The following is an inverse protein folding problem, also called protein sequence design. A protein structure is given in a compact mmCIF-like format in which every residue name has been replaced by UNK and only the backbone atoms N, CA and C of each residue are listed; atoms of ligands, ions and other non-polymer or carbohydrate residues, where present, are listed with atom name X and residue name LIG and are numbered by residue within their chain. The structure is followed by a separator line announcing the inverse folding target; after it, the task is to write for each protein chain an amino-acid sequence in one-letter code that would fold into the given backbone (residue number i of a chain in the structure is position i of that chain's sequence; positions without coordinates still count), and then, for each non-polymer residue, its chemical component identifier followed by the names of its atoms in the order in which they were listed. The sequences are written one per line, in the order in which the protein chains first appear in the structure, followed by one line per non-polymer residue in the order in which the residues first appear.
data_IF_415107276391
#
_entry.id   IF_415107276391
#
_cell.length_a   1.000
_cell.length_b   1.000
_cell.length_c   1.000
_cell.angle_alpha   90.00
_cell.angle_beta   90.00
_cell.angle_gamma   90.00
#
_symmetry.space_group_name_H-M   'P 1'
#
loop_
_entity.id
_entity.type
_entity.pdbx_description
1 polymer ?
#
# COMPACT_ATOMS: atom_id res chain seq x y z
N UNK A 1 -17.65 -3.74 -2.85
CA UNK A 1 -17.16 -4.91 -2.25
C UNK A 1 -15.46 -4.70 -2.26
N UNK A 2 -15.07 -5.13 -1.04
CA UNK A 2 -13.52 -5.16 -1.10
C UNK A 2 -13.59 -6.36 -0.36
N UNK A 3 -11.98 -7.18 -0.61
CA UNK A 3 -11.55 -8.65 -0.02
C UNK A 3 -11.77 -8.11 1.20
N UNK A 4 -11.94 -7.24 2.01
CA UNK A 4 -11.84 -6.92 3.22
C UNK A 4 -13.38 -7.24 3.44
N UNK A 5 -14.48 -6.57 3.18
CA UNK A 5 -15.58 -6.72 3.42
C UNK A 5 -16.18 -8.38 3.16
N UNK A 6 -15.25 -9.09 1.81
CA UNK A 6 -15.88 -10.22 2.08
C UNK A 6 -15.57 -11.34 2.58
N UNK A 7 -14.18 -11.13 2.90
CA UNK A 7 -13.36 -12.03 4.05
C UNK A 7 -13.43 -12.06 5.24
N UNK A 8 -13.95 -11.03 5.87
CA UNK A 8 -13.71 -10.65 6.96
C UNK A 8 -15.62 -10.64 7.47
N UNK A 9 -16.64 -9.77 6.98
CA UNK A 9 -17.85 -9.44 6.99
C UNK A 9 -18.65 -10.36 6.75
N UNK A 10 -18.26 -11.24 5.34
CA UNK A 10 -18.48 -12.46 4.74
C UNK A 10 -20.16 -11.20 3.62
N UNK A 11 -19.90 -10.09 3.47
CA UNK A 11 -20.70 -9.37 2.75
C UNK A 11 -20.18 -9.28 1.52
N UNK A 12 -20.77 -8.83 0.27
CA UNK A 12 -20.07 -8.64 -1.04
C UNK A 12 -21.13 -7.88 -1.28
N UNK A 13 -21.11 -6.43 -1.16
CA UNK A 13 -21.90 -5.03 -1.41
C UNK A 13 -21.17 -3.72 -1.50
N UNK A 14 -21.99 -2.51 -1.61
CA UNK A 14 -21.33 -1.22 -1.81
C UNK A 14 -21.14 -0.65 -2.93
N UNK A 15 -21.04 0.48 -3.33
CA UNK A 15 -20.61 0.82 -4.68
C UNK A 15 -19.66 0.80 -5.05
N UNK A 16 -19.31 0.62 -6.12
CA UNK A 16 -17.85 0.59 -6.53
C UNK A 16 -16.43 1.67 -6.42
N UNK A 17 -15.64 2.24 -6.29
CA UNK A 17 -15.25 3.15 -6.74
C UNK A 17 -15.22 4.01 -7.90
N UNK A 18 -15.45 5.26 -8.06
CA UNK A 18 -15.61 5.93 -9.23
C UNK A 18 -13.99 6.34 -9.74
N UNK A 19 -13.86 5.62 -11.30
CA UNK A 19 -12.59 5.96 -11.48
C UNK A 19 -12.54 7.43 -12.27
N UNK A 20 -11.56 8.35 -11.74
CA UNK A 20 -11.32 8.90 -12.41
C UNK A 20 -9.91 8.97 -13.78
N UNK A 21 -10.42 9.01 -14.84
CA UNK A 21 -9.53 8.40 -16.07
C UNK A 21 -8.08 9.57 -16.07
N UNK A 22 -8.98 11.16 -15.90
CA UNK A 22 -7.76 11.51 -16.14
C UNK A 22 -6.26 11.58 -15.00
N UNK A 23 -6.76 11.89 -13.54
CA UNK A 23 -6.07 11.41 -12.18
C UNK A 23 -5.33 10.46 -12.79
N UNK A 24 -5.78 9.01 -12.81
CA UNK A 24 -5.39 7.85 -13.18
C UNK A 24 -4.25 7.94 -14.28
N UNK A 25 -4.55 8.33 -15.17
CA UNK A 25 -3.56 8.62 -16.48
C UNK A 25 -2.55 9.04 -15.67
N UNK A 26 -2.85 10.71 -14.96
CA UNK A 26 -1.72 11.37 -14.98
C UNK A 26 -0.49 10.43 -13.82
N UNK A 27 -1.28 9.81 -12.95
CA UNK A 27 -0.43 9.25 -11.93
C UNK A 27 0.27 7.94 -12.39
N UNK A 28 -0.17 7.10 -12.94
CA UNK A 28 0.62 5.99 -14.28
C UNK A 28 1.57 6.48 -14.80
N UNK A 29 1.43 7.60 -15.61
CA UNK A 29 2.57 8.37 -16.69
C UNK A 29 3.43 9.12 -15.50
N UNK A 30 3.23 9.38 -14.45
CA UNK A 30 4.33 10.22 -13.64
C UNK A 30 5.03 9.20 -12.59
N UNK A 31 4.23 7.75 -12.13
CA UNK A 31 4.86 6.60 -11.70
C UNK A 31 6.07 5.83 -12.77
N UNK A 32 5.58 5.94 -13.84
CA UNK A 32 6.62 5.39 -14.94
C UNK A 32 7.66 6.29 -15.33
N UNK A 33 7.48 7.93 -15.17
CA UNK A 33 8.42 8.68 -15.31
C UNK A 33 9.81 8.64 -14.24
N UNK A 34 8.93 8.13 -13.17
CA UNK A 34 9.65 8.12 -11.47
C UNK A 34 10.83 7.25 -12.02
N UNK A 35 10.35 5.58 -12.04
CA UNK A 35 10.91 4.52 -13.14
C UNK A 35 11.93 5.06 -14.01
N UNK A 36 11.95 5.93 -14.83
CA UNK A 36 12.62 6.11 -16.10
C UNK A 36 13.73 6.50 -15.59
N UNK A 37 13.48 7.36 -14.54
CA UNK A 37 14.69 8.48 -14.34
C UNK A 37 15.40 7.74 -13.11
N UNK A 38 14.80 6.51 -12.83
CA UNK A 38 15.72 5.42 -11.53
C UNK A 38 15.53 6.83 -10.41
N UNK A 39 14.46 7.64 -9.94
CA UNK A 39 13.91 7.58 -8.85
C UNK A 39 13.19 6.87 -7.55
N UNK A 40 12.90 5.84 -8.00
CA UNK A 40 12.30 4.69 -7.38
C UNK A 40 13.01 3.43 -7.08
N UNK A 41 12.85 2.57 -6.01
CA UNK A 41 13.87 1.53 -6.45
C UNK A 41 13.03 0.32 -6.22
N UNK A 42 11.10 0.61 -6.08
CA UNK A 42 10.08 -0.44 -6.22
C UNK A 42 8.82 0.17 -6.18
N UNK A 43 7.93 -0.14 -6.41
CA UNK A 43 6.55 0.30 -7.35
C UNK A 43 5.62 -0.66 -6.97
N UNK A 44 4.30 -0.20 -6.49
CA UNK A 44 3.35 -1.44 -5.86
C UNK A 44 1.89 -0.95 -5.79
N UNK A 45 1.30 -1.15 -6.63
CA UNK A 45 -0.41 -0.39 -6.72
C UNK A 45 -1.18 -1.02 -5.31
N UNK A 46 -1.57 -0.04 -5.57
CA UNK A 46 -2.64 -0.45 -4.13
C UNK A 46 -4.39 -0.93 -4.80
N UNK A 47 -4.03 -2.19 -5.25
CA UNK A 47 -5.10 -3.11 -5.52
C UNK A 47 -6.28 -3.90 -4.98
N UNK A 48 -6.37 -5.21 -5.12
CA UNK A 48 -6.92 -6.02 -3.93
C UNK A 48 -6.18 -6.18 -3.05
N UNK A 49 -7.13 -5.98 -1.36
CA UNK A 49 -6.90 -5.83 -0.12
C UNK A 49 -5.97 -4.60 0.32
N UNK A 50 -6.23 -3.67 -0.58
CA UNK A 50 -5.88 -2.18 -0.79
C UNK A 50 -4.28 -1.84 0.12
N UNK A 51 -4.04 -0.82 0.41
CA UNK A 51 -2.97 -0.37 1.33
C UNK A 51 -1.96 -1.41 2.07
N UNK A 52 -3.13 -1.87 3.23
CA UNK A 52 -2.20 -3.07 3.88
C UNK A 52 -1.72 -4.26 3.00
N UNK A 53 -2.16 -4.92 1.98
CA UNK A 53 -1.79 -5.64 1.35
C UNK A 53 -0.57 -5.54 0.64
N UNK A 54 -0.58 -4.52 0.31
CA UNK A 54 0.56 -3.54 -0.91
C UNK A 54 1.24 -3.49 -0.18
N UNK A 55 1.34 -2.78 1.03
CA UNK A 55 2.83 -2.66 2.08
C UNK A 55 3.54 -4.08 2.59
N UNK A 56 2.34 -4.92 2.84
CA UNK A 56 3.13 -6.01 3.43
C UNK A 56 3.37 -6.70 2.39
N UNK A 57 2.81 -7.28 0.78
CA UNK A 57 3.85 -7.59 -0.20
C UNK A 57 5.21 -7.18 -0.57
N UNK A 58 5.31 -5.76 -0.29
CA UNK A 58 6.75 -5.21 -0.46
C UNK A 58 7.15 -5.55 0.48
N UNK A 59 7.42 -5.66 2.26
CA UNK A 59 7.65 -6.03 2.70
C UNK A 59 7.87 -7.66 2.75
N UNK A 60 7.29 -8.37 2.66
CA UNK A 60 7.28 -10.15 2.35
C UNK A 60 8.39 -10.41 1.07
N UNK A 61 7.96 -9.55 -0.38
CA UNK A 61 9.56 -9.83 -1.51
C UNK A 61 10.66 -9.12 -1.36
N UNK A 62 10.59 -8.28 -0.53
CA UNK A 62 11.70 -7.28 -0.20
C UNK A 62 12.06 -8.12 1.11
N UNK A 63 11.76 -9.03 1.87
CA UNK A 63 12.51 -9.91 2.81
C UNK A 63 13.22 -9.02 3.94
N UNK A 64 12.02 -7.56 4.21
CA UNK A 64 12.68 -6.26 4.90
C UNK A 64 10.98 -6.02 5.90
N UNK A 65 11.08 -5.85 7.12
CA UNK A 65 10.80 -5.38 7.95
C UNK A 65 9.92 -3.99 7.33
N UNK A 66 9.07 -2.95 7.89
CA UNK A 66 8.41 -1.82 7.57
C UNK A 66 7.80 -0.96 8.71
N UNK A 67 7.63 0.41 8.85
CA UNK A 67 6.78 1.09 9.77
C UNK A 67 6.12 2.08 8.43
N UNK A 68 5.21 2.04 8.76
CA UNK A 68 4.04 3.04 8.27
C UNK A 68 3.03 3.71 9.27
N UNK A 69 2.63 5.06 8.92
CA UNK A 69 1.63 5.72 9.75
C UNK A 69 0.63 6.28 8.56
N UNK A 70 -0.51 5.29 8.51
CA UNK A 70 -1.62 5.99 7.76
C UNK A 70 -2.48 7.33 7.75
N UNK A 71 -2.46 8.10 9.24
CA UNK A 71 -2.56 9.33 9.28
C UNK A 71 -1.78 10.17 8.41
N UNK A 72 -0.68 9.78 7.59
CA UNK A 72 -0.20 10.84 6.61
C UNK A 72 -0.37 10.36 5.46
N UNK A 73 -1.61 9.07 5.25
CA UNK A 73 -1.69 9.28 3.84
C UNK A 73 -2.73 10.09 3.12
N UNK A 74 -3.07 11.03 2.36
CA UNK A 74 -3.77 11.64 2.08
C UNK A 74 -5.01 11.47 1.59
N UNK A 75 -6.21 11.88 2.49
CA UNK A 75 -7.47 11.50 1.89
C UNK A 75 -8.63 12.93 1.88
N UNK A 76 -9.38 12.51 1.05
CA UNK A 76 -10.44 14.00 0.95
C UNK A 76 -11.46 13.55 2.01
N UNK A 77 -11.02 12.72 3.22
CA UNK A 77 -11.80 12.72 3.84
C UNK A 77 -11.48 12.10 4.86
N UNK A 78 -12.23 12.23 6.55
CA UNK A 78 -11.67 11.93 7.94
C UNK A 78 -12.15 9.98 7.49
N UNK A 79 -11.50 9.48 7.20
CA UNK A 79 -11.33 7.86 7.13
C UNK A 79 -11.65 7.15 8.17
N UNK A 80 -11.97 5.96 8.48
CA UNK A 80 -11.47 5.16 9.11
C UNK A 80 -10.72 4.52 8.91
N UNK A 81 -9.79 3.89 10.36
CA UNK A 81 -8.82 2.86 9.78
C UNK A 81 -8.43 1.79 8.99
N UNK A 82 -9.88 1.16 8.71
CA UNK A 82 -10.04 -0.16 8.15
C UNK A 82 -10.59 0.62 6.50
N UNK A 83 -11.30 1.59 6.23
CA UNK A 83 -11.27 2.37 5.24
C UNK A 83 -9.99 2.49 4.50
N UNK A 84 -8.57 3.44 5.25
CA UNK A 84 -7.55 3.73 4.95
C UNK A 84 -6.84 2.21 4.66
N UNK A 85 -7.18 1.10 5.39
CA UNK A 85 -5.96 0.17 5.27
C UNK A 85 -6.81 -0.64 4.09
N UNK A 86 -7.58 -0.90 3.87
CA UNK A 86 -8.48 -1.65 2.85
C UNK A 86 -9.51 -1.54 1.71
N UNK A 87 -9.43 -0.11 1.57
CA UNK A 87 -9.92 0.61 0.24
C UNK A 87 -9.47 -0.22 -0.99
N UNK A 88 -9.98 -0.55 -1.92
CA UNK A 88 -9.47 -0.48 -2.95
C UNK A 88 -9.77 0.71 -4.51
N UNK A 89 -9.83 1.27 -3.91
CA UNK A 89 -9.62 2.74 -4.45
C UNK A 89 -8.75 2.80 -5.74
N UNK A 90 -9.00 3.01 -6.70
CA UNK A 90 -7.93 3.14 -8.11
C UNK A 90 -6.88 4.15 -7.77
N UNK A 91 -5.74 4.03 -8.78
CA UNK A 91 -4.64 5.07 -8.98
C UNK A 91 -3.95 5.18 -7.96
N UNK A 92 -3.60 4.23 -6.74
CA UNK A 92 -2.96 4.65 -5.53
C UNK A 92 -1.43 3.54 -5.99
N UNK A 93 -0.24 4.06 -5.88
CA UNK A 93 0.95 3.42 -5.76
C UNK A 93 1.66 3.96 -4.14
N UNK A 94 2.41 2.83 -3.77
CA UNK A 94 3.33 3.00 -2.90
C UNK A 94 4.82 3.12 -3.60
N UNK A 95 5.62 3.89 -3.23
CA UNK A 95 6.89 4.09 -4.17
C UNK A 95 8.24 3.68 -2.68
N UNK A 96 8.44 2.63 -3.07
CA UNK A 96 9.82 2.63 -2.21
C UNK A 96 11.52 3.42 -3.04
N UNK A 97 11.42 4.39 -1.86
CA UNK A 97 12.61 5.30 -2.38
C UNK A 97 13.52 5.29 -1.61
N UNK A 98 14.84 5.47 -2.27
CA UNK A 98 16.44 5.16 -1.40
C UNK A 98 16.47 7.06 -1.12
N UNK A 99 17.17 6.96 0.32
CA UNK A 99 17.13 8.25 1.00
C UNK A 99 17.75 9.40 0.11
N UNK A 100 18.61 9.45 -0.58
CA UNK A 100 19.52 10.28 -1.68
C UNK A 100 18.39 10.42 -2.58
N UNK A 101 17.31 9.54 -2.96
CA UNK A 101 15.84 10.44 -4.11
C UNK A 101 14.76 10.83 -3.65
N UNK A 102 14.77 10.58 -2.47
CA UNK A 102 13.90 11.56 -1.80
C UNK A 102 13.21 12.95 -2.21
N UNK A 103 14.27 13.74 -2.01
CA UNK A 103 14.29 14.86 -2.37
C UNK A 103 13.77 15.41 -3.95
N UNK A 104 14.60 14.60 -4.49
CA UNK A 104 14.13 15.13 -6.35
C UNK A 104 12.73 13.86 -6.75
N UNK A 105 12.29 13.09 -6.08
CA UNK A 105 11.38 12.42 -6.39
C UNK A 105 9.87 13.50 -5.81
N UNK A 106 10.37 14.33 -4.54
CA UNK A 106 9.55 15.04 -3.80
C UNK A 106 9.22 16.13 -4.89
N UNK A 107 10.46 16.91 -4.94
CA UNK A 107 10.48 17.76 -6.35
C UNK A 107 9.56 17.28 -7.37
N UNK A 108 9.68 16.44 -8.57
CA UNK A 108 8.78 15.69 -9.21
C UNK A 108 7.35 15.90 -8.88
N UNK A 109 7.19 15.08 -7.93
CA UNK A 109 6.00 15.00 -7.71
C UNK A 109 4.70 16.07 -7.66
N UNK A 110 5.42 17.24 -6.96
CA UNK A 110 5.18 18.54 -6.30
C UNK A 110 4.98 19.27 -8.08
N UNK A 111 5.94 19.19 -9.05
CA UNK A 111 5.74 19.88 -10.20
C UNK A 111 4.85 19.22 -11.23
N UNK A 112 4.63 17.96 -11.23
CA UNK A 112 3.06 17.23 -11.63
C UNK A 112 1.95 17.32 -10.89
N UNK A 113 1.50 17.58 -9.74
CA UNK A 113 0.39 17.82 -9.04
C UNK A 113 0.07 16.79 -8.32
N UNK A 114 0.85 15.94 -7.96
CA UNK A 114 0.70 15.17 -7.61
C UNK A 114 0.25 15.09 -6.06
N UNK A 115 -0.93 14.54 -5.29
CA UNK A 115 -0.79 13.83 -4.14
C UNK A 115 -0.27 13.18 -3.16
N UNK A 116 0.50 13.17 -2.20
CA UNK A 116 1.85 12.02 -2.00
C UNK A 116 1.90 12.33 -0.61
N UNK A 117 2.32 12.14 -0.13
CA UNK A 117 3.06 11.72 1.48
C UNK A 117 3.86 11.08 1.59
N UNK A 118 5.33 11.26 2.44
CA UNK A 118 6.27 10.02 3.10
C UNK A 118 5.79 9.54 4.54
N UNK A 119 5.20 8.07 4.54
CA UNK A 119 4.25 6.98 5.38
C UNK A 119 4.97 6.45 6.24
N UNK A 120 6.38 6.11 5.62
CA UNK A 120 6.91 5.49 6.75
C UNK A 120 8.67 5.17 6.22
N UNK A 121 8.78 3.90 6.62
CA UNK A 121 10.20 3.42 6.05
C UNK A 121 10.36 1.77 6.35
N UNK A 122 11.43 1.23 5.13
CA UNK A 122 11.66 -0.28 5.43
C UNK A 122 12.80 -0.31 6.03
N UNK A 123 12.70 -1.49 7.29
CA UNK A 123 14.16 -1.61 8.30
C UNK A 123 13.51 -2.34 9.41
N UNK A 124 14.41 -3.74 9.40
CA UNK A 124 13.94 -4.77 10.46
C UNK A 124 13.41 -5.57 10.10
N UNK A 125 12.55 -6.69 10.71
CA UNK A 125 11.78 -7.70 10.64
C UNK A 125 10.49 -7.77 10.65
N UNK A 126 9.93 -6.84 11.06
CA UNK A 126 8.68 -6.47 11.12
C UNK A 126 7.99 -5.65 10.60
N UNK A 127 6.03 -6.12 10.00
CA UNK A 127 5.61 -4.81 9.41
C UNK A 127 4.90 -4.34 10.31
N UNK A 128 4.82 -3.25 10.97
CA UNK A 128 4.01 -2.19 11.79
C UNK A 128 3.19 -1.56 10.67
N UNK A 129 2.13 -1.24 10.79
CA UNK A 129 1.20 -0.28 10.54
C UNK A 129 0.50 0.49 11.76
N UNK A 130 0.59 1.38 11.76
CA UNK A 130 -0.15 2.84 13.13
C UNK A 130 -0.57 3.67 12.30
N UNK A 131 -1.63 4.50 13.07
CA UNK A 131 -2.25 5.85 13.31
C UNK A 131 -1.68 6.40 14.57
N UNK A 132 -1.30 7.29 14.62
CA UNK A 132 -1.01 8.24 15.44
C UNK A 132 0.22 7.25 16.21
N UNK A 133 -0.25 7.07 17.55
CA UNK A 133 0.82 6.10 18.49
C UNK A 133 0.04 4.67 18.40
N UNK A 134 -1.22 4.77 17.85
CA UNK A 134 -1.74 3.30 17.93
C UNK A 134 -1.28 2.31 17.10
N UNK A 135 -0.57 0.68 17.05
CA UNK A 135 -0.81 0.23 16.00
C UNK A 135 -1.57 -0.25 15.96
N UNK A 136 -2.08 -0.73 14.15
CA UNK A 136 -3.80 -1.26 13.79
C UNK A 136 -2.95 -2.68 13.78
N UNK A 137 -1.62 -2.72 13.34
CA UNK A 137 -1.50 -4.09 12.33
C UNK A 137 0.05 -4.44 12.42
N UNK A 138 0.41 -5.13 13.58
CA UNK A 138 1.98 -5.78 13.27
C UNK A 138 2.01 -7.07 13.74
N UNK A 139 2.97 -7.89 12.90
CA UNK A 139 3.76 -9.36 12.58
C UNK A 139 5.56 -9.50 12.05
N UNK A 140 5.59 -10.26 12.46
CA UNK A 140 6.89 -10.92 11.41
C UNK A 140 6.99 -10.64 9.87
N UNK A 141 7.91 -10.47 9.22
CA UNK A 141 7.64 -10.70 8.18
C UNK A 141 7.87 -12.33 7.68
N UNK A 142 8.88 -12.70 8.28
CA UNK A 142 8.69 -14.77 7.89
C UNK A 142 6.93 -15.30 8.42
N UNK A 143 6.65 -14.58 9.29
CA UNK A 143 5.17 -15.12 9.34
C UNK A 143 4.45 -15.00 8.13
N UNK A 144 4.15 -13.70 7.70
CA UNK A 144 3.54 -13.24 6.70
C UNK A 144 3.98 -13.88 5.30
N UNK A 145 5.03 -13.85 5.11
CA UNK A 145 6.19 -14.93 3.98
C UNK A 145 5.68 -16.38 4.58
N UNK A 146 5.71 -17.00 5.18
CA UNK A 146 4.96 -18.31 5.28
C UNK A 146 3.29 -18.25 5.03
N UNK A 147 2.51 -17.10 5.67
CA UNK A 147 1.10 -17.27 5.63
C UNK A 147 1.18 -17.14 3.87
N UNK A 148 1.66 -16.25 3.31
CA UNK A 148 1.52 -16.02 1.76
C UNK A 148 2.16 -17.10 0.68
N UNK A 149 2.90 -17.76 0.67
CA UNK A 149 3.31 -18.87 0.03
C UNK A 149 2.99 -20.03 0.21
N UNK A 150 2.18 -20.42 1.65
CA UNK A 150 1.94 -21.58 1.85
C UNK A 150 0.53 -21.56 1.97
N UNK A 151 -0.39 -20.19 1.97
CA UNK A 151 -1.81 -20.31 2.16
C UNK A 151 -2.65 -21.41 1.35
N UNK A 152 -2.53 -21.10 0.30
CA UNK A 152 -3.13 -21.93 -0.95
C UNK A 152 -2.99 -23.68 -0.27
N UNK A 153 -1.84 -23.99 -0.40
CA UNK A 153 -1.12 -25.18 0.05
C UNK A 153 -1.44 -25.88 1.50
N UNK A 154 -1.90 -25.27 2.42
CA UNK A 154 -2.98 -25.25 3.53
C UNK A 154 -3.88 -25.61 3.51
N UNK A 155 -4.73 -24.86 2.93
CA UNK A 155 -6.20 -24.84 2.39
C UNK A 155 -6.47 -26.28 1.38
N UNK A 156 -5.84 -26.60 0.89
CA UNK A 156 -5.92 -27.82 -0.30
C UNK A 156 -5.78 -28.93 0.89
N UNK A 157 -4.63 -29.05 2.36
CA UNK A 157 -4.50 -29.91 2.86
C UNK A 157 -5.60 -30.54 3.81
N UNK A 158 -6.53 -29.18 4.04
CA UNK A 158 -7.68 -29.58 5.19
C UNK A 158 -8.92 -29.73 4.59
N UNK A 159 -8.86 -30.01 2.97
CA UNK A 159 -10.44 -29.97 2.40
C UNK A 159 -10.42 -31.45 1.62
#
# INVERSE_FOLDING_TARGET
GSEYFEYIHKFIGGSCPVVNFKDSKINMLTVLSLIKNNLVKSVHDCSKGGFAIALSELSIFGNIGCTADVEKIPCKENLSSEKILFSESHSRYLLVIDKKNIANAKQFLVRKKISFAVIGKFFGDQIIIRRKSKSLVKFKVDLGRKRYFNGLGDLLKHG
#
